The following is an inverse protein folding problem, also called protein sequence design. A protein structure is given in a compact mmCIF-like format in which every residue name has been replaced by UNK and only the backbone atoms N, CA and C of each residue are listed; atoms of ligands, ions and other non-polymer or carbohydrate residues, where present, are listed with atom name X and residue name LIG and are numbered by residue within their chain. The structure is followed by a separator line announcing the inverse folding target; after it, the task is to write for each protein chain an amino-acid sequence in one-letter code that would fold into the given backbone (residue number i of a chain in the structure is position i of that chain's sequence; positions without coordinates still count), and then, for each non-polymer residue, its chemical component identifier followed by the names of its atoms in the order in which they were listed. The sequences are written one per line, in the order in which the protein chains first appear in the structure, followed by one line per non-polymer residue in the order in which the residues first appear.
data_IF_599998336726
#
_entry.id   IF_599998336726
#
_cell.length_a   1.000
_cell.length_b   1.000
_cell.length_c   1.000
_cell.angle_alpha   90.00
_cell.angle_beta   90.00
_cell.angle_gamma   90.00
#
_symmetry.space_group_name_H-M   'P 1'
#
loop_
_entity.id
_entity.type
_entity.pdbx_description
1 polymer ?
#
# COMPACT_ATOMS: atom_id res chain seq x y z
N UNK A 1 13.49 -17.89 -10.45
CA UNK A 1 14.22 -18.09 -8.94
C UNK A 1 13.44 -17.10 -8.21
N UNK A 2 13.40 -18.30 -7.38
CA UNK A 2 12.40 -17.85 -6.05
C UNK A 2 13.31 -17.37 -5.70
N UNK A 3 13.51 -15.48 -4.75
CA UNK A 3 14.43 -14.78 -4.30
C UNK A 3 14.24 -15.20 -2.74
N UNK A 4 12.80 -15.57 -2.07
CA UNK A 4 12.81 -15.87 -0.76
C UNK A 4 13.34 -17.11 -0.14
N UNK A 5 13.76 -17.43 -0.78
CA UNK A 5 15.17 -18.74 -0.64
C UNK A 5 16.06 -18.45 -0.23
N UNK A 6 16.60 -17.28 -0.56
CA UNK A 6 17.92 -16.44 -0.33
C UNK A 6 17.92 -15.51 1.30
N UNK A 7 16.76 -15.38 1.66
CA UNK A 7 16.88 -14.53 2.79
C UNK A 7 15.87 -14.79 4.06
N UNK A 8 16.20 -14.90 5.21
CA UNK A 8 15.50 -15.18 6.27
C UNK A 8 15.39 -14.13 7.06
N UNK A 9 13.67 -13.72 7.72
CA UNK A 9 14.24 -12.59 8.45
C UNK A 9 13.97 -12.82 9.96
N UNK A 10 14.63 -12.08 10.58
CA UNK A 10 15.04 -12.51 12.04
C UNK A 10 13.84 -11.76 13.16
N UNK A 11 13.63 -12.31 14.48
CA UNK A 11 13.02 -11.46 14.95
C UNK A 11 13.32 -10.16 15.72
N UNK A 12 14.49 -9.84 15.36
CA UNK A 12 15.18 -8.13 15.43
C UNK A 12 14.98 -7.45 14.39
N UNK A 13 14.38 -7.92 13.52
CA UNK A 13 14.05 -7.33 12.34
C UNK A 13 14.65 -7.32 11.02
N UNK A 14 16.21 -7.79 10.71
CA UNK A 14 16.97 -7.89 9.87
C UNK A 14 16.31 -9.25 8.96
N UNK A 15 16.98 -8.75 8.11
CA UNK A 15 17.00 -9.95 6.54
C UNK A 15 18.13 -10.33 7.05
N UNK A 16 18.08 -11.56 6.83
CA UNK A 16 19.59 -12.52 6.83
C UNK A 16 19.85 -13.13 6.11
N UNK A 17 21.30 -13.75 5.31
CA UNK A 17 21.43 -14.61 4.69
C UNK A 17 21.91 -15.16 5.17
N UNK A 18 21.82 -16.64 5.41
CA UNK A 18 22.15 -17.85 6.62
C UNK A 18 23.55 -18.47 5.94
N UNK A 19 24.71 -18.54 6.87
CA UNK A 19 25.51 -19.53 6.46
C UNK A 19 25.39 -20.89 6.14
N UNK A 20 26.02 -21.49 5.00
CA UNK A 20 25.86 -22.15 4.26
C UNK A 20 25.74 -22.86 3.31
N UNK A 21 25.54 -23.75 2.53
CA UNK A 21 25.50 -24.52 0.74
C UNK A 21 24.31 -23.92 0.08
N UNK A 22 23.88 -23.37 -0.53
CA UNK A 22 22.92 -23.17 -1.87
C UNK A 22 22.66 -23.48 -3.13
N UNK A 23 22.49 -24.28 -3.37
CA UNK A 23 22.03 -24.71 -4.55
C UNK A 23 21.22 -23.43 -5.60
N UNK A 24 21.80 -23.38 -6.49
CA UNK A 24 20.96 -22.73 -7.65
C UNK A 24 20.59 -23.45 -8.99
N UNK A 25 19.86 -23.89 -9.45
CA UNK A 25 19.24 -24.73 -10.49
C UNK A 25 18.32 -24.25 -10.97
N UNK A 26 18.79 -24.39 -12.82
CA UNK A 26 17.80 -24.42 -13.69
C UNK A 26 16.58 -25.49 -13.79
N UNK A 27 15.16 -25.04 -13.94
CA UNK A 27 14.26 -26.18 -13.98
C UNK A 27 13.35 -25.97 -15.00
N UNK A 28 12.79 -27.60 -15.42
CA UNK A 28 11.78 -27.59 -16.49
C UNK A 28 10.29 -27.24 -15.41
N UNK A 29 10.24 -27.10 -14.15
CA UNK A 29 9.45 -27.38 -13.62
C UNK A 29 9.69 -27.15 -11.93
N UNK A 30 8.61 -26.83 -10.74
CA UNK A 30 9.36 -26.68 -9.53
C UNK A 30 10.01 -27.83 -8.89
N UNK A 31 9.69 -28.97 -10.16
CA UNK A 31 10.50 -30.37 -9.09
C UNK A 31 11.77 -30.70 -9.43
N UNK A 32 11.95 -30.54 -11.04
CA UNK A 32 12.59 -31.32 -11.99
C UNK A 32 13.88 -30.21 -12.10
N UNK A 33 15.28 -30.54 -12.22
CA UNK A 33 16.12 -29.92 -11.83
C UNK A 33 16.71 -30.16 -13.99
N UNK A 34 16.96 -29.33 -14.39
CA UNK A 34 17.56 -29.42 -15.83
C UNK A 34 19.26 -29.77 -15.72
N UNK A 35 19.27 -31.01 -16.52
CA UNK A 35 20.70 -32.20 -15.88
C UNK A 35 21.69 -30.96 -16.26
N UNK A 36 22.74 -30.94 -15.34
CA UNK A 36 24.00 -30.15 -15.34
C UNK A 36 24.03 -28.52 -15.18
N UNK A 37 22.77 -28.13 -15.20
CA UNK A 37 22.52 -27.00 -14.93
C UNK A 37 22.45 -26.27 -13.47
N UNK A 38 23.04 -27.11 -12.29
CA UNK A 38 23.32 -26.46 -10.94
C UNK A 38 24.66 -25.84 -10.39
N UNK A 39 24.74 -24.51 -10.12
CA UNK A 39 25.79 -24.56 -9.06
C UNK A 39 25.62 -24.08 -7.90
N UNK A 40 26.86 -24.74 -6.95
CA UNK A 40 26.54 -24.51 -5.34
C UNK A 40 27.32 -23.05 -5.55
N UNK A 41 26.90 -22.46 -4.07
CA UNK A 41 27.10 -21.05 -3.67
C UNK A 41 27.34 -21.31 -1.96
N UNK A 42 28.27 -21.08 -1.76
CA UNK A 42 28.20 -21.45 -0.42
C UNK A 42 29.00 -19.75 0.44
N UNK A 43 27.80 -19.55 1.54
CA UNK A 43 27.56 -18.54 2.14
C UNK A 43 28.73 -18.83 3.63
N UNK A 44 29.74 -18.15 3.85
CA UNK A 44 30.66 -18.86 4.96
C UNK A 44 30.43 -18.17 6.25
N UNK A 45 30.07 -17.36 6.52
CA UNK A 45 29.19 -16.92 7.62
C UNK A 45 27.45 -15.72 7.43
N UNK A 46 26.95 -15.78 8.57
CA UNK A 46 25.67 -15.00 8.24
C UNK A 46 25.71 -13.36 8.00
N UNK A 47 25.27 -13.20 6.72
CA UNK A 47 25.17 -11.60 6.07
C UNK A 47 23.65 -11.17 6.30
N UNK A 48 23.90 -10.32 7.70
CA UNK A 48 22.84 -9.40 8.06
C UNK A 48 22.59 -8.11 7.00
N UNK A 49 21.04 -7.92 6.54
CA UNK A 49 20.88 -6.41 5.83
C UNK A 49 20.25 -5.79 6.87
N UNK A 50 20.38 -4.73 6.73
CA UNK A 50 19.83 -3.97 7.95
C UNK A 50 18.75 -2.92 7.20
N UNK A 51 18.39 -2.92 6.08
CA UNK A 51 17.71 -2.50 5.33
C UNK A 51 17.10 -3.37 4.15
N UNK A 52 15.68 -2.97 3.95
CA UNK A 52 14.96 -3.67 3.32
C UNK A 52 15.38 -4.81 2.52
N UNK A 53 14.28 -5.46 2.26
CA UNK A 53 15.04 -6.92 1.27
C UNK A 53 15.80 -6.57 0.21
N UNK A 54 15.15 -5.58 -0.75
CA UNK A 54 15.73 -4.98 -2.26
C UNK A 54 16.82 -3.74 -2.26
N UNK A 55 17.08 -3.64 -1.19
CA UNK A 55 18.44 -2.44 -0.63
C UNK A 55 17.87 -1.12 -1.40
N UNK A 56 18.66 -0.38 -0.92
CA UNK A 56 18.82 0.72 -1.49
C UNK A 56 18.88 1.25 -2.63
N UNK A 57 17.75 0.49 -3.40
CA UNK A 57 17.86 0.59 -5.35
C UNK A 57 16.94 1.55 -5.32
N UNK A 58 17.32 2.22 -4.79
CA UNK A 58 15.78 3.51 -5.18
C UNK A 58 16.30 4.97 -5.71
N UNK A 59 16.99 4.24 -6.86
CA UNK A 59 17.80 5.43 -7.43
C UNK A 59 16.35 5.59 -8.42
N UNK A 60 15.77 5.30 -9.08
CA UNK A 60 14.69 4.62 -10.28
C UNK A 60 13.31 4.99 -9.34
N UNK A 61 13.15 5.78 -8.01
CA UNK A 61 11.68 5.55 -6.99
C UNK A 61 11.61 7.50 -7.41
N UNK A 62 10.68 8.04 -8.00
CA UNK A 62 10.38 9.27 -8.14
C UNK A 62 10.28 10.31 -6.49
N UNK A 63 9.86 8.89 -5.78
CA UNK A 63 8.99 9.68 -4.72
C UNK A 63 9.46 9.18 -2.93
N UNK A 64 10.96 8.61 -3.28
CA UNK A 64 11.45 8.63 -2.06
C UNK A 64 11.93 9.33 -1.55
N UNK A 65 11.20 10.20 -1.09
CA UNK A 65 11.52 11.79 -0.23
C UNK A 65 13.06 11.20 0.33
N UNK A 66 13.77 11.51 0.36
CA UNK A 66 15.34 11.40 1.72
C UNK A 66 14.18 12.12 2.93
N UNK A 67 13.84 11.79 3.71
CA UNK A 67 13.60 12.22 4.86
C UNK A 67 15.21 12.32 5.46
N UNK A 68 15.50 13.41 5.73
CA UNK A 68 16.38 13.90 6.42
C UNK A 68 17.47 13.05 7.40
N UNK A 69 18.15 12.30 6.90
CA UNK A 69 19.46 11.97 7.46
C UNK A 69 19.64 10.16 8.08
N UNK A 70 18.49 9.65 8.50
CA UNK A 70 18.61 8.84 9.15
C UNK A 70 18.44 7.31 8.35
N UNK A 71 19.27 5.98 9.09
CA UNK A 71 18.94 5.30 8.20
C UNK A 71 17.84 4.26 8.96
N UNK A 72 16.87 3.75 7.56
CA UNK A 72 15.65 3.39 8.58
C UNK A 72 16.11 2.26 8.77
N UNK A 73 16.31 1.46 10.01
CA UNK A 73 16.42 0.10 10.03
C UNK A 73 14.94 -0.11 10.38
N UNK A 74 14.46 -1.66 8.90
CA UNK A 74 13.58 -2.44 9.64
C UNK A 74 13.88 -3.00 10.90
N UNK A 75 12.30 -2.85 11.75
CA UNK A 75 12.01 -3.21 13.39
C UNK A 75 10.85 -3.91 13.24
N UNK A 76 10.69 -5.08 14.20
CA UNK A 76 9.55 -5.54 13.94
C UNK A 76 8.09 -5.20 14.56
N UNK A 77 7.60 -5.07 13.44
CA UNK A 77 5.99 -4.03 13.99
C UNK A 77 4.87 -4.89 14.58
N UNK A 78 4.77 -5.85 14.06
CA UNK A 78 3.38 -6.99 14.30
C UNK A 78 3.47 -8.40 14.96
N UNK A 79 4.28 -7.95 16.02
CA UNK A 79 4.43 -8.88 16.86
C UNK A 79 2.61 -9.76 17.45
N UNK A 80 2.30 -9.03 17.65
CA UNK A 80 0.84 -8.84 18.14
C UNK A 80 -0.20 -10.14 16.98
N UNK A 81 0.45 -9.60 15.94
CA UNK A 81 -0.71 -10.78 14.88
C UNK A 81 0.37 -11.67 14.49
N UNK A 82 1.90 -12.13 15.17
CA UNK A 82 2.31 -13.19 14.73
C UNK A 82 2.07 -14.67 16.16
N UNK A 83 1.70 -13.91 16.80
CA UNK A 83 1.23 -15.40 18.28
C UNK A 83 2.26 -16.11 18.58
N UNK A 84 1.81 -17.35 18.91
CA UNK A 84 2.56 -18.19 19.00
C UNK A 84 3.95 -18.89 18.05
N UNK A 85 3.87 -18.19 16.60
CA UNK A 85 4.86 -18.87 15.30
C UNK A 85 6.50 -18.35 15.86
N UNK A 86 7.00 -19.46 15.73
CA UNK A 86 8.50 -19.27 15.56
C UNK A 86 8.92 -19.00 14.13
N UNK A 87 9.43 -18.18 13.86
CA UNK A 87 10.48 -17.69 12.43
C UNK A 87 11.12 -18.92 11.84
N UNK A 88 10.81 -18.88 10.92
CA UNK A 88 11.54 -20.31 9.41
C UNK A 88 13.10 -19.97 9.95
N UNK A 89 14.30 -20.86 10.01
CA UNK A 89 15.58 -20.77 9.48
C UNK A 89 15.85 -22.32 8.84
N UNK A 90 17.23 -21.98 8.42
CA UNK A 90 17.58 -23.75 8.34
C UNK A 90 17.19 -24.35 8.89
N UNK A 91 17.35 -24.47 10.24
CA UNK A 91 17.35 -25.39 11.02
C UNK A 91 16.22 -25.92 11.51
N UNK A 92 15.02 -25.18 11.32
CA UNK A 92 13.86 -25.61 11.93
C UNK A 92 13.15 -25.16 10.63
N UNK A 93 13.14 -25.49 9.36
CA UNK A 93 12.62 -25.74 8.38
C UNK A 93 11.27 -26.70 8.96
N UNK A 94 9.69 -26.66 9.22
CA UNK A 94 8.88 -27.33 9.37
C UNK A 94 7.79 -26.23 9.29
N UNK A 95 6.86 -27.27 8.28
CA UNK A 95 5.60 -26.52 8.36
C UNK A 95 5.04 -27.25 9.26
N UNK A 96 3.93 -26.38 10.03
CA UNK A 96 3.18 -26.41 11.27
C UNK A 96 1.83 -26.38 10.89
N UNK A 97 1.05 -27.26 10.98
CA UNK A 97 -0.23 -27.30 10.09
C UNK A 97 -1.27 -26.42 10.75
N UNK A 98 -1.87 -25.36 10.63
CA UNK A 98 -2.72 -24.20 11.57
C UNK A 98 -3.68 -25.50 12.32
N UNK A 99 -3.77 -25.17 13.22
CA UNK A 99 -5.00 -25.10 13.97
C UNK A 99 -5.79 -24.38 14.29
N UNK A 100 -7.27 -24.98 14.34
CA UNK A 100 -8.07 -24.07 14.75
C UNK A 100 -8.60 -23.03 15.91
N UNK A 101 -8.37 -22.28 16.16
CA UNK A 101 -8.80 -21.60 17.69
C UNK A 101 -9.53 -20.31 17.75
N UNK A 102 -10.07 -20.84 18.85
CA UNK A 102 -10.94 -19.75 19.11
C UNK A 102 -10.08 -18.59 19.79
N UNK A 103 -11.24 -17.02 19.48
CA UNK A 103 -10.14 -16.03 20.23
C UNK A 103 -10.03 -16.06 21.19
N UNK A 104 -8.95 -15.28 22.09
CA UNK A 104 -8.92 -14.99 23.42
C UNK A 104 -9.74 -13.53 23.57
N UNK A 105 -10.56 -13.86 24.76
CA UNK A 105 -10.54 -12.94 25.56
C UNK A 105 -9.94 -11.25 25.61
N UNK A 106 -8.67 -11.29 25.49
CA UNK A 106 -7.79 -9.96 25.42
C UNK A 106 -8.01 -9.76 23.54
N UNK A 107 -8.23 -10.47 22.77
CA UNK A 107 -7.84 -10.44 21.57
C UNK A 107 -8.97 -9.76 21.28
N UNK A 108 -10.33 -10.69 21.68
CA UNK A 108 -11.91 -9.51 21.52
C UNK A 108 -11.52 -8.17 22.77
N UNK A 109 -11.33 -7.82 23.14
CA UNK A 109 -11.14 -6.23 24.00
C UNK A 109 -10.65 -5.75 22.67
N UNK A 110 -8.56 -6.15 22.91
CA UNK A 110 -8.27 -5.31 22.24
C UNK A 110 -9.01 -4.87 19.63
N UNK A 111 -9.70 -6.08 19.84
CA UNK A 111 -10.67 -5.84 18.74
C UNK A 111 -11.49 -4.63 18.57
N UNK A 112 -12.39 -4.80 19.81
CA UNK A 112 -12.98 -3.77 20.00
C UNK A 112 -12.67 -2.34 20.36
N UNK A 113 -11.48 -2.40 21.52
CA UNK A 113 -10.67 -0.91 21.34
C UNK A 113 -9.72 -0.32 20.10
N UNK A 114 -9.83 -1.05 19.23
CA UNK A 114 -9.42 -1.23 17.91
C UNK A 114 -10.54 -0.06 17.03
N UNK A 115 -11.22 -0.36 17.33
CA UNK A 115 -12.74 0.80 16.48
C UNK A 115 -12.78 1.89 17.51
N UNK A 116 -12.12 2.42 18.57
CA UNK A 116 -12.55 3.56 19.05
C UNK A 116 -11.42 4.87 18.62
N UNK A 117 -11.64 5.78 18.11
CA UNK A 117 -10.97 7.40 18.51
C UNK A 117 -10.95 7.44 19.94
N UNK A 118 -9.51 7.73 20.31
CA UNK A 118 -9.54 8.08 21.83
C UNK A 118 -8.57 9.61 21.84
N UNK A 119 -8.28 9.88 23.20
CA UNK A 119 -7.28 11.24 22.75
C UNK A 119 -5.94 11.07 23.29
N UNK A 120 -5.78 9.80 23.03
CA UNK A 120 -3.99 9.62 23.41
C UNK A 120 -3.47 10.14 22.22
N UNK A 121 -3.99 10.36 21.26
CA UNK A 121 -3.25 10.83 20.08
C UNK A 121 -2.54 12.13 20.05
N UNK A 122 -3.14 12.94 21.17
CA UNK A 122 -3.07 14.42 21.65
C UNK A 122 -1.48 14.32 22.49
N UNK A 123 -0.58 15.41 21.57
CA UNK A 123 0.18 15.97 21.82
C UNK A 123 -0.25 17.29 22.49
N UNK A 124 0.21 17.37 23.74
CA UNK A 124 -0.38 19.19 24.44
C UNK A 124 0.83 19.81 24.23
N UNK A 125 1.88 19.74 23.64
CA UNK A 125 2.62 20.78 23.50
C UNK A 125 2.49 21.23 21.50
N UNK A 126 1.74 20.34 20.60
CA UNK A 126 1.12 20.52 19.40
C UNK A 126 0.89 21.92 19.53
N UNK A 127 1.20 22.61 18.48
CA UNK A 127 0.47 23.69 17.93
C UNK A 127 -0.40 23.79 17.08
N UNK A 128 -1.77 24.31 17.15
CA UNK A 128 -2.88 24.66 15.87
C UNK A 128 -1.62 25.37 14.64
N UNK A 129 -1.97 24.56 13.45
CA UNK A 129 -1.46 25.39 12.10
C UNK A 129 -2.18 26.08 11.75
N UNK A 130 -1.87 26.88 10.72
CA UNK A 130 -2.88 28.65 10.14
C UNK A 130 -3.69 27.51 9.00
N UNK A 131 -4.62 28.51 8.93
CA UNK A 131 -5.59 27.71 7.91
C UNK A 131 -6.18 29.07 7.14
N UNK A 132 -6.39 29.58 6.40
CA UNK A 132 -7.29 30.22 5.09
C UNK A 132 -6.38 31.60 5.06
N UNK A 133 -4.98 31.41 5.17
CA UNK A 133 -4.07 32.30 4.58
C UNK A 133 -4.39 33.11 3.00
N UNK A 134 -3.60 34.50 2.91
CA UNK A 134 -3.95 34.70 1.36
C UNK A 134 -2.35 34.76 0.60
N UNK A 135 -1.94 33.48 0.68
CA UNK A 135 -0.38 33.62 -0.08
C UNK A 135 -0.16 33.40 -1.54
N UNK A 136 -1.54 33.58 -2.18
CA UNK A 136 -1.85 33.80 -3.24
C UNK A 136 -0.72 32.70 -3.84
N UNK A 137 -0.37 31.43 -4.05
CA UNK A 137 -0.32 29.94 -4.19
C UNK A 137 -1.46 29.24 -4.98
N UNK A 138 -0.81 28.72 -5.98
CA UNK A 138 -1.76 27.60 -6.46
C UNK A 138 -0.94 26.39 -6.36
N UNK A 139 -1.49 25.03 -6.49
CA UNK A 139 -1.15 23.65 -6.36
C UNK A 139 0.17 23.70 -7.76
N UNK A 140 0.01 24.30 -8.84
CA UNK A 140 1.00 24.48 -9.95
C UNK A 140 2.26 24.96 -9.93
N UNK A 141 1.88 26.02 -8.60
CA UNK A 141 3.55 26.96 -8.36
C UNK A 141 4.65 25.98 -7.52
N UNK A 142 3.52 24.59 -6.93
CA UNK A 142 4.41 23.47 -6.40
C UNK A 142 5.37 22.40 -7.01
N UNK A 143 4.76 22.65 -8.69
CA UNK A 143 5.14 21.53 -9.26
C UNK A 143 6.90 21.58 -9.87
N UNK A 144 7.72 20.08 -9.69
CA UNK A 144 8.85 20.17 -9.36
C UNK A 144 9.28 20.07 -7.77
N UNK A 145 8.78 20.87 -7.07
CA UNK A 145 9.55 21.28 -5.68
C UNK A 145 9.45 19.64 -4.76
N UNK A 146 10.40 19.90 -3.87
CA UNK A 146 10.65 18.87 -3.66
C UNK A 146 9.68 18.58 -2.10
N UNK A 147 9.69 17.87 -1.49
CA UNK A 147 8.14 17.51 -0.42
C UNK A 147 8.64 18.37 0.43
N UNK A 148 9.96 18.42 0.71
CA UNK A 148 10.18 19.24 2.57
C UNK A 148 10.37 20.55 1.98
N UNK A 149 9.83 21.26 0.82
CA UNK A 149 9.97 22.43 0.10
C UNK A 149 9.13 23.69 1.21
N UNK A 150 9.96 24.61 1.87
CA UNK A 150 9.16 25.71 2.61
C UNK A 150 7.92 25.95 1.85
N UNK A 151 7.71 26.22 0.37
CA UNK A 151 6.64 26.79 -0.46
C UNK A 151 5.57 26.05 0.04
N UNK A 152 5.28 24.63 0.19
CA UNK A 152 4.19 23.95 0.63
C UNK A 152 3.91 24.35 1.80
N UNK A 153 4.49 24.96 3.11
CA UNK A 153 3.69 25.11 4.30
C UNK A 153 3.00 26.30 3.50
N UNK A 154 2.86 27.58 2.75
CA UNK A 154 2.61 28.24 2.52
C UNK A 154 1.21 28.30 1.43
N UNK A 155 0.87 26.86 0.58
CA UNK A 155 0.21 26.43 0.25
C UNK A 155 -0.92 25.69 0.91
N UNK A 156 -0.55 25.09 1.97
CA UNK A 156 -1.30 24.48 3.08
C UNK A 156 -1.93 25.29 4.05
N UNK A 157 -1.00 26.27 4.76
CA UNK A 157 -1.47 27.19 4.95
C UNK A 157 -3.10 28.07 4.51
N UNK A 158 -2.73 28.27 3.43
CA UNK A 158 -4.40 28.81 2.19
C UNK A 158 -5.54 27.68 2.72
N UNK A 159 -5.50 26.61 2.88
CA UNK A 159 -6.47 25.86 2.94
C UNK A 159 -7.55 26.02 4.25
N UNK A 160 -8.54 26.09 4.20
CA UNK A 160 -9.49 25.65 5.15
C UNK A 160 -9.86 24.56 5.66
N UNK A 161 -10.47 24.45 6.86
CA UNK A 161 -10.77 22.65 7.38
C UNK A 161 -11.54 22.07 6.48
N UNK A 162 -12.83 22.96 6.00
CA UNK A 162 -13.32 22.65 4.38
C UNK A 162 -12.52 22.00 3.65
N UNK A 163 -11.98 22.62 3.25
CA UNK A 163 -11.08 22.28 1.88
C UNK A 163 -10.38 20.90 2.37
N UNK A 164 -9.79 20.70 3.62
CA UNK A 164 -9.16 19.40 4.22
C UNK A 164 -10.23 18.37 4.11
N UNK A 165 -11.58 18.59 4.40
CA UNK A 165 -12.68 18.08 4.12
C UNK A 165 -13.16 17.35 3.24
N UNK A 166 -13.19 17.96 1.99
CA UNK A 166 -13.04 17.92 0.85
C UNK A 166 -11.69 16.91 0.01
N UNK A 167 -10.67 17.32 0.66
CA UNK A 167 -9.61 16.73 -0.08
C UNK A 167 -9.23 14.71 0.91
N UNK A 168 -9.50 15.10 1.66
CA UNK A 168 -9.29 13.67 2.62
C UNK A 168 -10.89 12.68 3.00
N UNK A 169 -11.88 13.45 3.10
CA UNK A 169 -13.26 12.81 3.20
C UNK A 169 -14.13 12.32 1.99
N UNK A 170 -13.52 12.60 1.13
CA UNK A 170 -13.18 12.83 -0.42
C UNK A 170 -15.13 12.10 -0.74
N UNK A 171 -15.32 12.33 -2.26
CA UNK A 171 -16.55 12.29 -2.60
C UNK A 171 -16.14 10.69 -3.41
N UNK A 172 -15.37 10.17 -3.25
CA UNK A 172 -15.15 8.75 -3.86
C UNK A 172 -15.19 8.88 -5.91
N UNK A 173 -14.36 8.10 -6.16
CA UNK A 173 -14.25 7.93 -7.62
C UNK A 173 -13.22 9.01 -8.19
N UNK A 174 -13.06 9.72 -7.21
CA UNK A 174 -11.98 10.96 -8.20
C UNK A 174 -11.86 11.73 -6.86
N UNK A 175 -11.42 13.24 -6.75
CA UNK A 175 -10.55 13.98 -5.56
C UNK A 175 -11.68 15.58 -6.03
N UNK A 176 -11.90 16.36 -5.03
CA UNK A 176 -12.42 17.38 -5.35
C UNK A 176 -11.86 18.82 -5.51
N UNK A 177 -12.87 19.72 -6.26
CA UNK A 177 -11.75 20.86 -6.58
C UNK A 177 -11.42 21.47 -5.46
N UNK A 178 -10.17 22.21 -5.22
CA UNK A 178 -10.31 22.97 -3.99
C UNK A 178 -10.07 24.71 -4.16
N UNK A 179 -10.60 25.59 -4.77
CA UNK A 179 -10.35 26.65 -5.58
C UNK A 179 -9.52 27.88 -4.59
N UNK A 180 -9.08 27.69 -2.91
CA UNK A 180 -8.15 28.13 -2.57
C UNK A 180 -6.73 28.01 -3.04
N UNK A 181 -6.37 27.06 -3.67
CA UNK A 181 -5.02 26.47 -4.47
C UNK A 181 -5.18 26.21 -5.77
N UNK A 182 -6.23 26.46 -6.09
CA UNK A 182 -6.24 26.56 -7.95
C UNK A 182 -6.13 24.62 -7.87
N UNK A 183 -6.57 23.79 -7.17
CA UNK A 183 -6.35 22.30 -7.68
C UNK A 183 -8.05 21.86 -8.18
N UNK A 184 -7.96 21.65 -9.64
CA UNK A 184 -9.06 20.95 -10.38
C UNK A 184 -9.19 19.51 -9.55
N UNK A 185 -10.55 19.52 -10.15
CA UNK A 185 -11.32 17.98 -9.74
C UNK A 185 -10.84 16.98 -10.71
N UNK A 186 -10.71 15.55 -10.34
CA UNK A 186 -10.10 14.54 -10.73
C UNK A 186 -11.12 13.65 -10.75
N UNK A 187 -10.97 12.40 -11.47
CA UNK A 187 -11.48 11.43 -11.76
C UNK A 187 -10.49 10.25 -11.77
N UNK A 188 -11.31 8.99 -11.58
CA UNK A 188 -10.63 8.12 -11.05
C UNK A 188 -11.69 6.77 -11.25
N UNK A 189 -10.84 5.18 -11.51
CA UNK A 189 -11.51 4.09 -11.78
C UNK A 189 -10.91 2.90 -11.62
N UNK A 190 -11.77 2.20 -11.32
CA UNK A 190 -11.38 0.78 -10.66
C UNK A 190 -11.03 -0.13 -12.16
N UNK A 191 -10.69 -1.34 -11.94
CA UNK A 191 -10.11 -2.05 -12.76
C UNK A 191 -9.52 -3.41 -12.10
N UNK A 192 -8.99 -4.67 -12.66
CA UNK A 192 -7.43 -4.47 -12.86
C UNK A 192 -7.13 -4.57 -14.19
N UNK A 193 -8.20 -5.21 -15.00
CA UNK A 193 -8.16 -5.39 -16.25
C UNK A 193 -9.16 -4.80 -17.07
N UNK A 194 -8.93 -3.33 -16.77
CA UNK A 194 -9.64 -2.11 -17.56
C UNK A 194 -9.71 -0.86 -16.73
N UNK A 195 -10.35 0.06 -17.24
CA UNK A 195 -10.87 1.16 -16.64
C UNK A 195 -12.49 1.19 -16.96
N UNK A 196 -12.60 0.66 -15.37
CA UNK A 196 -14.42 0.20 -14.66
C UNK A 196 -14.74 1.34 -13.93
N UNK A 197 -15.55 2.00 -14.45
CA UNK A 197 -16.86 3.20 -14.02
C UNK A 197 -17.61 2.40 -12.95
N UNK A 198 -17.44 2.04 -11.97
CA UNK A 198 -18.34 1.32 -10.98
C UNK A 198 -19.76 1.20 -11.32
N UNK A 199 -19.98 2.75 -11.32
CA UNK A 199 -21.94 2.83 -11.97
C UNK A 199 -22.22 2.55 -12.50
N UNK A 200 -21.29 2.03 -13.99
CA UNK A 200 -21.81 1.88 -14.84
C UNK A 200 -22.57 0.14 -14.62
N UNK A 201 -21.68 -0.52 -14.01
CA UNK A 201 -22.23 -1.88 -13.67
C UNK A 201 -23.66 -1.92 -12.84
N UNK A 202 -24.32 -1.08 -11.88
CA UNK A 202 -25.09 -0.73 -11.05
C UNK A 202 -26.25 -0.26 -11.92
N UNK A 203 -25.99 0.39 -12.59
CA UNK A 203 -27.10 1.54 -13.79
C UNK A 203 -27.08 0.75 -15.10
N UNK A 204 -26.47 -0.44 -15.22
CA UNK A 204 -26.76 -0.92 -16.64
C UNK A 204 -26.46 -0.05 -17.94
N UNK A 205 -25.79 1.06 -17.62
CA UNK A 205 -25.29 1.69 -18.72
C UNK A 205 -23.36 1.73 -18.91
N UNK A 206 -23.14 2.41 -20.13
CA UNK A 206 -21.51 2.90 -20.39
C UNK A 206 -21.67 3.93 -20.57
N UNK A 207 -21.22 4.30 -19.75
CA UNK A 207 -20.27 5.81 -19.50
C UNK A 207 -19.44 5.97 -20.66
N UNK A 208 -18.23 4.83 -20.04
CA UNK A 208 -16.98 5.11 -20.76
C UNK A 208 -17.14 3.59 -21.90
N UNK A 209 -16.06 4.09 -22.78
CA UNK A 209 -16.01 2.82 -23.87
C UNK A 209 -14.58 2.33 -23.57
N UNK A 210 -14.11 1.78 -22.95
CA UNK A 210 -12.99 1.47 -22.08
C UNK A 210 -12.17 0.40 -22.91
N UNK A 211 -11.44 -0.23 -23.03
CA UNK A 211 -11.21 -1.54 -23.54
C UNK A 211 -10.61 -2.42 -22.41
N UNK A 212 -11.21 -4.07 -22.71
CA UNK A 212 -10.76 -4.77 -22.00
C UNK A 212 -9.31 -5.37 -22.06
N UNK A 213 -8.33 -5.59 -21.01
CA UNK A 213 -7.33 -6.24 -21.04
C UNK A 213 -7.43 -7.65 -20.60
N UNK A 214 -6.52 -8.59 -20.92
CA UNK A 214 -5.77 -9.56 -19.81
C UNK A 214 -6.27 -9.37 -18.85
N UNK A 215 -6.45 -10.23 -17.50
CA UNK A 215 -6.17 -10.47 -16.28
C UNK A 215 -4.95 -10.70 -15.73
N UNK A 216 -4.72 -10.04 -14.66
CA UNK A 216 -3.35 -9.74 -14.43
C UNK A 216 -2.71 -10.92 -14.10
N UNK A 217 -3.29 -11.93 -13.43
CA UNK A 217 -2.65 -13.52 -13.61
C UNK A 217 -2.61 -13.91 -14.74
N UNK A 218 -3.23 -13.72 -15.91
CA UNK A 218 -2.70 -14.39 -17.13
C UNK A 218 -1.49 -13.19 -17.74
N UNK A 219 -1.52 -11.81 -17.19
CA UNK A 219 -0.24 -11.03 -17.74
C UNK A 219 1.44 -11.79 -17.05
N UNK A 220 1.05 -12.48 -15.57
CA UNK A 220 1.78 -12.99 -14.56
C UNK A 220 2.43 -14.17 -15.23
N UNK A 221 1.92 -15.25 -16.27
CA UNK A 221 1.83 -15.89 -16.76
C UNK A 221 2.64 -16.19 -17.66
N UNK A 222 2.87 -14.86 -18.52
CA UNK A 222 3.88 -14.64 -19.56
C UNK A 222 5.52 -14.72 -18.53
N UNK A 223 5.57 -14.30 -17.72
CA UNK A 223 6.74 -14.19 -16.99
C UNK A 223 7.51 -13.00 -17.48
N UNK A 224 6.76 -11.50 -18.36
CA UNK A 224 7.43 -11.08 -19.41
C UNK A 224 7.18 -9.46 -18.54
N UNK A 225 7.93 -8.99 -17.76
CA UNK A 225 7.99 -7.76 -17.02
C UNK A 225 8.01 -6.21 -18.40
N UNK A 226 8.29 -6.37 -19.80
CA UNK A 226 7.96 -5.43 -20.57
C UNK A 226 6.60 -5.36 -21.03
N UNK A 227 5.78 -6.63 -21.32
CA UNK A 227 4.68 -6.92 -21.72
C UNK A 227 3.82 -6.10 -20.69
N UNK A 228 3.70 -6.18 -19.28
CA UNK A 228 3.31 -5.56 -18.02
C UNK A 228 4.13 -3.83 -17.91
N UNK A 229 4.87 -3.75 -18.65
CA UNK A 229 4.75 -2.04 -18.76
C UNK A 229 4.02 -1.85 -19.88
N UNK A 230 3.99 -2.54 -20.70
CA UNK A 230 3.60 -2.32 -22.16
C UNK A 230 1.98 -1.73 -21.62
N UNK A 231 1.23 -3.20 -20.84
CA UNK A 231 -0.06 -2.57 -20.30
C UNK A 231 -0.12 -1.33 -19.30
N UNK A 232 0.80 -1.01 -18.59
CA UNK A 232 0.71 0.05 -17.84
C UNK A 232 0.54 1.35 -18.65
N UNK A 233 1.21 1.24 -20.00
CA UNK A 233 1.60 2.07 -20.97
C UNK A 233 0.30 2.66 -21.48
N UNK A 234 -0.22 1.58 -22.49
CA UNK A 234 -1.78 1.45 -22.50
C UNK A 234 -2.36 1.95 -21.88
N UNK A 235 -3.29 1.31 -20.71
CA UNK A 235 -3.86 1.97 -19.99
C UNK A 235 -3.97 2.79 -19.23
N UNK A 236 -3.09 3.47 -19.03
CA UNK A 236 -2.92 5.41 -18.92
C UNK A 236 -3.20 5.87 -20.23
N UNK A 237 -2.50 5.86 -21.29
CA UNK A 237 -3.07 6.36 -22.61
C UNK A 237 -4.87 6.61 -22.56
N UNK A 238 -4.97 5.61 -22.12
CA UNK A 238 -6.44 5.60 -22.52
C UNK A 238 -7.50 6.41 -21.43
N UNK A 239 -6.77 6.12 -20.15
CA UNK A 239 -7.24 7.27 -19.00
C UNK A 239 -7.08 8.35 -19.91
N UNK A 240 -5.98 9.13 -19.82
CA UNK A 240 -5.71 10.33 -20.39
C UNK A 240 -6.61 10.63 -21.39
N UNK A 241 -6.97 9.37 -22.28
CA UNK A 241 -8.29 10.16 -23.57
C UNK A 241 -9.29 10.60 -23.28
N UNK A 242 -9.65 9.71 -21.66
CA UNK A 242 -11.18 10.03 -20.94
C UNK A 242 -10.91 10.73 -19.87
N UNK A 243 -9.69 11.82 -19.65
CA UNK A 243 -9.47 12.63 -18.62
C UNK A 243 -9.72 11.66 -17.27
N UNK A 244 -9.25 10.26 -16.89
CA UNK A 244 -9.07 10.02 -15.77
C UNK A 244 -7.76 9.88 -15.31
N UNK A 245 -7.46 10.18 -14.09
CA UNK A 245 -5.84 10.89 -13.72
C UNK A 245 -5.61 9.38 -12.56
N UNK A 246 -6.38 8.38 -11.92
CA UNK A 246 -6.52 7.63 -11.33
C UNK A 246 -7.33 6.47 -11.57
N UNK A 247 -6.15 5.20 -10.80
CA UNK A 247 -6.44 4.11 -11.19
C UNK A 247 -6.56 3.38 -9.92
N UNK A 248 -7.31 2.60 -9.34
CA UNK A 248 -7.51 1.76 -8.34
C UNK A 248 -7.16 0.27 -9.00
N UNK A 249 -6.01 0.14 -9.09
CA UNK A 249 -5.19 -1.16 -9.60
C UNK A 249 -3.99 -0.96 -9.93
N UNK A 250 -2.62 -1.70 -9.82
CA UNK A 250 -3.37 -3.43 -10.10
C UNK A 250 -2.97 -3.86 -8.56
N UNK A 251 -4.32 -4.80 -8.71
CA UNK A 251 -4.32 -5.86 -7.61
C UNK A 251 -2.79 -6.56 -7.52
N UNK A 252 -2.14 -6.36 -6.39
CA UNK A 252 -0.79 -7.02 -5.87
C UNK A 252 -0.85 -8.15 -4.70
N UNK A 253 -2.02 -8.83 -3.99
CA UNK A 253 -2.01 -9.37 -3.45
C UNK A 253 -1.58 -11.01 -3.75
N UNK A 254 -0.94 -12.15 -2.97
CA UNK A 254 -0.65 -13.09 -3.33
C UNK A 254 -1.76 -13.76 -3.75
N UNK A 255 -1.64 -15.38 -4.22
CA UNK A 255 -2.36 -16.19 -4.63
C UNK A 255 -2.17 -17.18 -3.44
N UNK A 256 -2.48 -16.92 -1.92
CA UNK A 256 -2.51 -18.07 -0.76
C UNK A 256 -3.37 -19.09 -1.11
N UNK A 257 -4.95 -18.93 -1.33
CA UNK A 257 -5.85 -19.93 -1.50
C UNK A 257 -6.69 -19.86 -3.07
N UNK A 258 -6.84 -21.28 -3.81
CA UNK A 258 -7.43 -21.34 -4.80
C UNK A 258 -8.83 -20.23 -4.44
N UNK A 259 -9.65 -20.35 -3.70
CA UNK A 259 -10.83 -19.91 -3.13
C UNK A 259 -10.62 -18.53 -2.63
N UNK A 260 -9.38 -17.76 -2.70
CA UNK A 260 -9.71 -16.28 -2.10
C UNK A 260 -10.84 -15.83 -2.79
N UNK A 261 -11.20 -15.83 -4.04
CA UNK A 261 -12.20 -14.95 -4.61
C UNK A 261 -11.93 -14.04 -5.66
N UNK A 262 -11.01 -13.13 -5.52
CA UNK A 262 -9.82 -12.71 -6.50
C UNK A 262 -8.82 -12.58 -7.07
N UNK A 263 -7.79 -13.97 -7.34
CA UNK A 263 -6.76 -14.47 -7.50
C UNK A 263 -7.03 -14.05 -9.47
N UNK A 264 -7.93 -14.17 -10.18
CA UNK A 264 -7.74 -13.47 -10.94
C UNK A 264 -7.22 -12.36 -11.34
N UNK A 265 -7.69 -11.21 -10.73
CA UNK A 265 -7.04 -9.51 -10.23
C UNK A 265 -5.82 -9.89 -9.81
N UNK A 266 -4.70 -10.70 -9.22
CA UNK A 266 -3.81 -10.51 -8.68
C UNK A 266 -2.80 -11.18 -9.24
N UNK A 267 -1.53 -10.90 -9.55
CA UNK A 267 -0.38 -11.57 -10.49
C UNK A 267 -0.15 -13.10 -10.22
N UNK A 268 0.46 -13.36 -9.01
CA UNK A 268 0.83 -14.96 -8.36
C UNK A 268 0.52 -15.20 -7.50
N UNK A 269 1.06 -16.13 -7.10
CA UNK A 269 1.41 -16.89 -5.77
C UNK A 269 2.78 -16.61 -5.26
N UNK A 270 3.35 -15.99 -6.06
CA UNK A 270 5.09 -15.65 -6.03
C UNK A 270 5.04 -14.30 -5.29
N UNK A 271 5.41 -13.88 -4.77
CA UNK A 271 5.46 -12.30 -4.47
C UNK A 271 6.51 -11.54 -5.15
N UNK A 272 7.80 -12.45 -5.74
CA UNK A 272 8.66 -11.31 -6.22
C UNK A 272 8.55 -11.53 -7.59
N UNK A 273 7.66 -12.28 -8.28
CA UNK A 273 6.95 -12.33 -9.47
C UNK A 273 5.84 -11.56 -9.63
N UNK A 274 4.71 -11.53 -8.77
CA UNK A 274 4.20 -10.26 -8.45
C UNK A 274 4.23 -9.48 -8.34
N UNK A 275 5.57 -8.90 -7.74
CA UNK A 275 5.89 -7.21 -7.31
C UNK A 275 6.81 -6.69 -8.47
N UNK A 276 7.33 -7.92 -9.70
CA UNK A 276 8.20 -7.21 -10.72
C UNK A 276 6.79 -6.95 -11.32
N UNK A 277 6.40 -7.78 -11.81
CA UNK A 277 4.78 -7.22 -12.55
C UNK A 277 4.32 -6.24 -12.28
N UNK A 278 3.50 -5.79 -11.33
CA UNK A 278 3.45 -4.54 -10.52
C UNK A 278 3.85 -3.42 -10.94
N UNK A 279 5.74 -3.59 -10.28
CA UNK A 279 6.27 -2.79 -10.87
C UNK A 279 6.36 -1.90 -11.89
N UNK A 280 6.46 -3.12 -12.66
CA UNK A 280 6.63 -2.67 -14.51
C UNK A 280 5.14 -1.71 -14.80
N UNK A 281 4.14 -2.53 -14.18
CA UNK A 281 2.95 -1.76 -14.84
C UNK A 281 2.72 -0.22 -14.04
N UNK A 282 3.09 -0.24 -13.42
CA UNK A 282 2.85 0.70 -11.95
C UNK A 282 4.12 2.10 -13.12
N UNK A 283 5.32 1.36 -13.16
CA UNK A 283 6.14 2.62 -13.24
C UNK A 283 5.69 3.34 -14.82
N UNK A 284 5.22 2.35 -15.52
CA UNK A 284 4.40 2.47 -17.29
C UNK A 284 3.55 3.70 -16.92
N UNK A 285 2.41 3.12 -16.20
CA UNK A 285 1.15 4.19 -15.72
C UNK A 285 1.59 5.53 -15.34
N UNK A 286 2.10 5.93 -13.97
CA UNK A 286 2.92 6.64 -13.47
C UNK A 286 4.05 7.75 -14.11
N UNK A 287 4.66 7.37 -15.47
CA UNK A 287 5.41 8.09 -16.45
C UNK A 287 4.53 8.58 -17.09
N UNK A 288 3.04 7.95 -17.52
CA UNK A 288 2.27 8.93 -18.44
C UNK A 288 1.20 9.99 -17.87
N UNK A 289 1.32 10.24 -16.54
CA UNK A 289 0.75 10.91 -15.48
C UNK A 289 -1.02 10.53 -14.50
N UNK A 290 -0.61 8.76 -14.68
CA UNK A 290 -1.94 8.28 -13.86
C UNK A 290 -1.26 7.50 -12.53
N UNK A 291 -1.96 8.20 -11.62
CA UNK A 291 -1.31 7.48 -10.57
C UNK A 291 -2.11 6.03 -10.00
N UNK A 292 -1.55 5.24 -9.28
CA UNK A 292 -1.67 3.88 -9.37
C UNK A 292 -2.00 3.29 -7.86
N UNK A 293 -3.37 3.25 -7.32
CA UNK A 293 -3.91 2.67 -6.16
C UNK A 293 -3.40 0.98 -6.28
N UNK A 294 -2.18 0.91 -5.28
CA UNK A 294 -1.69 -0.57 -5.65
C UNK A 294 -2.33 -0.86 -4.77
N UNK A 295 -3.10 -2.48 -4.85
CA UNK A 295 -4.20 -2.43 -4.07
C UNK A 295 -4.49 -4.35 -3.54
N UNK A 296 -4.50 -4.79 -2.27
CA UNK A 296 -4.98 -4.43 -1.33
C UNK A 296 -3.98 -4.14 -0.26
N UNK A 297 -3.57 -3.03 0.46
CA UNK A 297 -2.34 -3.44 1.22
C UNK A 297 -2.91 -3.41 2.39
N UNK A 298 -2.68 -4.58 3.21
CA UNK A 298 -2.03 -5.41 3.00
C UNK A 298 -2.59 -6.75 3.64
N UNK A 299 -2.23 -8.05 2.75
CA UNK A 299 -3.03 -9.11 4.04
C UNK A 299 -4.08 -9.80 3.34
N UNK A 300 -4.64 -9.08 2.00
CA UNK A 300 -6.24 -9.24 1.72
C UNK A 300 -6.54 -10.04 0.90
N UNK A 301 -5.93 -11.87 1.13
CA UNK A 301 -5.90 -12.85 0.34
C UNK A 301 -6.95 -13.83 0.78
N UNK A 302 -8.29 -13.30 1.02
CA UNK A 302 -9.24 -13.78 1.34
C UNK A 302 -10.68 -12.52 1.62
N UNK A 303 -11.58 -12.97 0.47
CA UNK A 303 -12.85 -12.00 0.28
C UNK A 303 -13.57 -12.78 1.29
N UNK A 304 -13.78 -13.46 1.77
CA UNK A 304 -14.77 -14.12 2.88
C UNK A 304 -14.70 -13.64 3.79
N UNK A 305 -15.79 -12.47 4.25
CA UNK A 305 -16.00 -11.58 5.81
C UNK A 305 -15.04 -10.62 6.09
N UNK A 306 -14.15 -10.22 4.70
CA UNK A 306 -13.61 -9.23 4.54
C UNK A 306 -14.35 -7.92 5.55
N UNK A 307 -15.56 -8.10 4.76
CA UNK A 307 -16.62 -6.19 5.41
C UNK A 307 -17.21 -6.43 6.32
N UNK A 308 -16.94 -7.80 7.34
CA UNK A 308 -17.39 -7.92 9.29
C UNK A 308 -16.04 -7.82 9.71
N UNK A 309 -14.98 -7.53 9.50
CA UNK A 309 -13.46 -7.26 10.64
C UNK A 309 -13.04 -8.76 10.12
N UNK A 310 -12.93 -9.26 9.58
CA UNK A 310 -11.56 -10.00 9.36
C UNK A 310 -10.73 -10.13 9.66
N UNK A 311 -10.26 -10.49 10.70
CA UNK A 311 -8.79 -10.75 10.97
C UNK A 311 -7.59 -11.46 10.54
N UNK A 312 -6.87 -11.23 10.23
CA UNK A 312 -5.41 -11.60 9.49
C UNK A 312 -4.74 -12.14 9.93
N UNK A 313 -3.90 -13.27 10.60
CA UNK A 313 -2.76 -13.94 11.45
C UNK A 313 -1.52 -14.04 11.03
N UNK A 314 -0.47 -13.49 10.86
CA UNK A 314 0.80 -14.09 10.20
C UNK A 314 2.21 -13.84 10.77
N UNK A 315 3.02 -14.64 10.74
CA UNK A 315 4.00 -13.55 11.92
C UNK A 315 4.62 -12.25 10.56
N UNK A 316 5.52 -11.94 11.24
CA UNK A 316 6.16 -10.36 10.43
C UNK A 316 7.39 -11.37 9.24
N UNK A 317 7.91 -12.66 9.56
CA UNK A 317 8.72 -12.97 8.55
C UNK A 317 8.58 -12.83 6.90
N UNK A 318 6.60 -14.06 7.21
CA UNK A 318 5.89 -14.13 6.15
C UNK A 318 5.21 -13.01 5.56
N UNK A 319 5.27 -12.04 6.33
CA UNK A 319 4.80 -10.90 5.84
C UNK A 319 5.67 -10.03 5.09
N UNK A 320 6.75 -10.10 5.29
CA UNK A 320 7.40 -8.92 4.71
C UNK A 320 8.55 -10.24 3.41
N UNK A 321 8.50 -11.33 3.65
CA UNK A 321 9.40 -11.90 2.39
C UNK A 321 8.16 -12.81 1.52
N UNK A 322 6.84 -12.48 1.93
CA UNK A 322 5.79 -13.23 0.97
C UNK A 322 4.48 -11.55 0.39
N UNK A 323 4.03 -11.25 1.75
CA UNK A 323 2.85 -10.39 1.41
C UNK A 323 3.22 -9.03 0.91
N UNK A 324 4.19 -8.70 1.32
CA UNK A 324 4.68 -7.02 1.51
C UNK A 324 5.59 -6.85 0.10
N UNK A 325 6.28 -7.89 -0.13
CA UNK A 325 7.16 -7.55 -1.33
C UNK A 325 6.37 -7.14 -2.37
N UNK A 326 5.34 -7.58 -3.18
CA UNK A 326 4.89 -6.61 -4.44
C UNK A 326 4.45 -5.53 -3.97
N UNK A 327 3.82 -4.95 -3.17
CA UNK A 327 3.69 -3.65 -2.88
C UNK A 327 5.29 -3.20 -2.44
N UNK A 328 6.33 -3.39 -2.00
CA UNK A 328 7.33 -2.49 -1.99
C UNK A 328 8.11 -2.54 -3.11
N UNK A 329 8.21 -3.50 -3.93
CA UNK A 329 8.52 -3.53 -4.93
C UNK A 329 8.04 -2.43 -6.24
N UNK A 330 6.54 -2.37 -5.96
CA UNK A 330 5.84 -1.50 -6.47
C UNK A 330 6.41 0.12 -6.50
N UNK A 331 6.02 0.03 -4.86
CA UNK A 331 6.75 1.22 -4.21
C UNK A 331 7.84 2.01 -4.79
N UNK A 332 8.87 0.85 -5.00
CA UNK A 332 10.41 1.36 -4.81
C UNK A 332 10.97 1.23 -5.99
N UNK A 333 10.63 0.05 -6.79
CA UNK A 333 11.34 0.53 -8.22
C UNK A 333 9.96 0.53 -9.15
N UNK A 334 8.94 0.60 -9.25
CA UNK A 334 7.52 0.92 -10.10
C UNK A 334 7.37 2.40 -9.88
N UNK A 335 7.83 3.23 -8.19
CA UNK A 335 7.86 4.60 -8.23
C UNK A 335 6.05 4.95 -7.98
N UNK A 336 5.39 3.98 -7.28
CA UNK A 336 3.87 4.00 -7.09
C UNK A 336 3.85 5.40 -6.22
N UNK A 337 2.70 6.28 -6.43
CA UNK A 337 2.23 6.90 -5.33
C UNK A 337 1.07 7.46 -5.06
N UNK A 338 0.54 5.78 -4.55
CA UNK A 338 -0.71 5.87 -4.21
C UNK A 338 -1.14 4.46 -3.78
N UNK A 339 -1.39 4.43 -3.02
CA UNK A 339 -1.56 2.54 -1.96
C UNK A 339 -3.39 2.59 -2.19
N UNK A 340 -3.91 1.31 -2.03
CA UNK A 340 -5.07 1.60 -1.19
C UNK A 340 -5.06 0.41 -0.39
N UNK A 341 -5.48 1.02 1.02
CA UNK A 341 -5.26 0.00 2.08
C UNK A 341 -6.51 -1.14 2.19
N UNK A 342 -6.63 -2.23 3.03
CA UNK A 342 -7.34 -3.60 2.31
C UNK A 342 -8.41 -3.44 3.45
N UNK A 343 -9.43 -4.05 3.27
CA UNK A 343 -10.37 -4.23 4.49
C UNK A 343 -10.49 -5.06 5.47
N UNK A 344 -9.42 -5.99 5.61
CA UNK A 344 -8.98 -6.94 6.53
C UNK A 344 -8.26 -6.37 7.80
N UNK A 345 -8.73 -6.81 8.62
CA UNK A 345 -7.24 -6.69 10.55
C UNK A 345 -5.92 -7.26 9.50
N UNK A 346 -5.37 -6.78 10.04
CA UNK A 346 -3.98 -7.42 10.96
C UNK A 346 -3.75 -7.68 12.23
N UNK A 347 -3.84 -9.24 12.98
CA UNK A 347 -4.12 -9.51 13.98
C UNK A 347 -5.26 -8.53 14.13
N UNK A 348 -6.03 -7.46 15.22
CA UNK A 348 -6.87 -6.87 15.97
C UNK A 348 -7.12 -5.59 15.13
N UNK A 349 -6.06 -5.22 14.37
CA UNK A 349 -5.97 -3.76 14.16
C UNK A 349 -6.37 -4.02 12.33
N UNK A 350 -7.63 -3.13 12.43
CA UNK A 350 -7.67 -2.44 10.82
C UNK A 350 -6.66 -2.52 9.99
N UNK A 351 -5.92 -2.49 8.72
CA UNK A 351 -4.92 -2.56 8.20
C UNK A 351 -4.34 -0.78 7.86
N UNK A 352 -5.95 -0.42 7.65
CA UNK A 352 -5.88 0.93 7.10
C UNK A 352 -5.83 1.71 8.12
N UNK A 353 -6.25 1.33 9.90
CA UNK A 353 -5.72 2.17 10.95
C UNK A 353 -4.83 1.30 11.59
N UNK A 354 -3.24 0.97 10.82
CA UNK A 354 -2.38 0.31 11.74
C UNK A 354 -1.29 1.34 11.07
N UNK A 355 -0.75 1.87 12.59
CA UNK A 355 0.35 2.95 11.91
C UNK A 355 2.01 1.95 11.73
N UNK A 356 1.68 1.09 12.42
CA UNK A 356 3.02 -0.14 12.23
C UNK A 356 2.73 -0.15 10.57
N UNK A 357 1.91 -0.85 9.75
CA UNK A 357 1.93 -0.65 8.24
C UNK A 357 1.90 0.40 7.80
N UNK A 358 1.15 1.45 7.91
CA UNK A 358 1.25 2.64 7.02
C UNK A 358 2.39 3.86 7.32
N UNK A 359 2.56 3.91 8.40
CA UNK A 359 3.91 4.50 9.24
C UNK A 359 5.07 3.75 8.97
N UNK A 360 5.09 2.96 9.89
CA UNK A 360 6.08 2.59 10.44
C UNK A 360 6.87 2.07 8.77
N UNK A 361 6.05 0.63 8.19
CA UNK A 361 6.85 0.42 7.06
C UNK A 361 6.49 0.77 5.90
N UNK A 362 5.34 1.72 5.64
CA UNK A 362 5.66 2.10 4.20
C UNK A 362 5.90 3.23 4.11
N UNK A 363 5.78 4.28 5.00
CA UNK A 363 6.06 5.70 4.89
C UNK A 363 8.13 5.66 5.26
N UNK A 364 7.93 4.91 6.74
CA UNK A 364 9.21 5.54 7.01
C UNK A 364 9.93 4.27 6.76
N UNK A 365 10.07 2.95 6.57
CA UNK A 365 10.80 2.27 5.80
C UNK A 365 11.05 2.28 4.35
N UNK A 366 9.86 2.35 3.95
CA UNK A 366 10.12 2.17 2.21
C UNK A 366 10.29 3.20 2.21
N UNK A 367 9.70 4.35 2.66
CA UNK A 367 10.04 5.94 1.70
C UNK A 367 8.89 6.78 0.91
N UNK A 368 8.08 5.76 1.38
CA UNK A 368 6.58 6.45 0.57
C UNK A 368 6.13 7.52 1.16
N UNK A 369 6.05 8.84 0.06
CA UNK A 369 5.42 9.88 0.41
C UNK A 369 3.64 10.10 -0.15
N UNK A 370 3.34 9.44 -0.94
CA UNK A 370 2.10 9.61 -1.89
C UNK A 370 1.03 9.20 -1.12
N UNK A 371 -0.16 9.25 -1.50
CA UNK A 371 -1.45 8.99 -0.89
C UNK A 371 -1.98 7.31 -0.61
N UNK A 372 -2.82 7.55 0.56
CA UNK A 372 -3.07 6.35 0.89
C UNK A 372 -4.67 6.34 1.35
N UNK A 373 -5.55 6.23 -0.07
CA UNK A 373 -7.16 5.61 -0.08
C UNK A 373 -7.29 4.76 0.95
N UNK A 374 -8.56 4.65 1.14
CA UNK A 374 -9.23 3.37 1.97
C UNK A 374 -9.47 2.88 0.99
N UNK A 375 -9.59 1.22 1.24
CA UNK A 375 -11.00 0.15 0.25
C UNK A 375 -12.28 1.26 0.55
N UNK A 376 -13.18 0.70 -0.56
CA UNK A 376 -14.41 1.65 -0.35
C UNK A 376 -15.44 1.50 0.57
N UNK A 377 -15.62 2.22 1.67
CA UNK A 377 -16.12 2.42 2.90
C UNK A 377 -17.53 2.68 2.67
N UNK A 378 -18.29 1.73 2.42
CA UNK A 378 -19.80 1.61 2.19
C UNK A 378 -20.29 1.71 4.08
N UNK A 379 -20.07 2.56 4.39
CA UNK A 379 -20.61 2.62 5.87
C UNK A 379 -20.16 1.11 6.96
N UNK A 380 -18.78 0.34 6.75
CA UNK A 380 -18.24 -0.32 7.18
C UNK A 380 -17.61 0.66 8.64
N UNK A 381 -18.44 0.46 9.69
CA UNK A 381 -18.40 0.49 11.18
C UNK A 381 -17.01 0.94 11.56
N UNK A 382 -15.90 -0.10 11.03
CA UNK A 382 -14.92 -0.51 11.79
C UNK A 382 -13.54 0.76 10.98
N UNK A 383 -14.21 1.05 9.69
CA UNK A 383 -13.27 1.78 8.87
C UNK A 383 -13.46 3.02 9.17
N UNK A 384 -12.91 3.86 9.87
CA UNK A 384 -12.84 5.19 10.88
C UNK A 384 -11.81 5.96 10.12
N UNK A 385 -11.98 6.89 8.93
CA UNK A 385 -11.10 7.38 8.17
C UNK A 385 -9.64 8.54 9.47
N UNK A 386 -11.12 8.82 10.29
CA UNK A 386 -9.80 9.54 11.38
C UNK A 386 -8.58 8.85 11.79
N UNK A 387 -8.74 7.40 12.16
CA UNK A 387 -8.36 6.50 12.23
C UNK A 387 -6.88 6.01 11.28
N UNK A 388 -7.44 6.22 10.08
CA UNK A 388 -6.72 5.83 9.47
C UNK A 388 -5.53 7.12 9.08
N UNK A 389 -6.09 8.67 9.01
CA UNK A 389 -5.32 9.26 9.01
C UNK A 389 -4.25 9.61 9.85
N UNK A 390 -4.83 9.26 11.52
CA UNK A 390 -3.74 8.43 12.67
C UNK A 390 -3.14 7.98 12.34
N UNK A 391 -3.33 6.71 11.62
CA UNK A 391 -2.16 5.86 11.05
C UNK A 391 -1.23 6.01 9.68
N UNK A 392 -1.24 7.24 9.51
CA UNK A 392 -0.68 7.43 8.22
C UNK A 392 -1.39 7.31 6.78
N UNK A 393 -2.53 6.79 6.74
CA UNK A 393 -3.50 6.81 5.52
C UNK A 393 -3.89 8.93 5.16
N UNK A 394 -4.46 9.00 4.16
CA UNK A 394 -4.64 10.02 3.58
C UNK A 394 -6.17 10.65 3.54
N UNK A 395 -6.92 9.59 2.41
CA UNK A 395 -8.51 10.08 1.98
C UNK A 395 -9.30 8.56 1.90
N UNK A 396 -10.49 8.94 2.61
CA UNK A 396 -11.51 7.84 1.93
C UNK A 396 -12.35 8.12 0.77
N UNK A 397 -12.25 6.64 0.21
CA UNK A 397 -13.08 6.08 -0.99
C UNK A 397 -14.38 5.90 -0.47
N UNK A 398 -15.22 7.25 -0.85
CA UNK A 398 -16.74 7.16 -0.14
C UNK A 398 -17.79 7.95 -1.15
N UNK A 399 -18.10 6.99 -1.53
CA UNK A 399 -19.32 7.14 -3.05
C UNK A 399 -20.55 8.69 -2.80
N UNK A 400 -20.76 8.84 -1.23
CA UNK A 400 -21.55 9.79 -0.95
C UNK A 400 -21.56 10.21 0.16
N UNK A 401 -21.09 11.96 -0.59
CA UNK A 401 -20.72 13.21 -0.16
C UNK A 401 -19.37 13.20 0.62
N UNK A 402 -19.24 13.95 1.87
CA UNK A 402 -17.83 14.20 2.21
C UNK A 402 -17.80 14.01 3.99
N UNK A 403 -16.83 13.42 4.54
CA UNK A 403 -16.69 12.67 5.83
C UNK A 403 -16.23 14.44 6.29
N UNK A 404 -16.91 14.88 7.53
CA UNK A 404 -16.34 15.58 8.49
C UNK A 404 -15.38 14.39 9.63
N UNK A 405 -14.25 15.44 10.07
CA UNK A 405 -13.44 14.87 10.84
C UNK A 405 -13.70 15.37 12.37
N UNK A 406 -14.61 15.03 13.03
CA UNK A 406 -15.47 15.73 14.23
C UNK A 406 -13.85 15.62 15.42
N UNK A 407 -13.38 14.57 15.62
CA UNK A 407 -12.74 14.05 16.92
C UNK A 407 -11.04 15.50 16.29
N UNK A 408 -10.52 14.74 15.45
CA UNK A 408 -8.93 15.70 14.77
C UNK A 408 -9.27 16.97 14.80
N UNK A 409 -10.32 17.58 14.01
CA UNK A 409 -10.16 18.85 14.11
C UNK A 409 -10.26 20.11 15.17
N UNK A 410 -10.92 19.49 16.31
CA UNK A 410 -11.21 20.08 17.88
C UNK A 410 -9.43 20.02 18.22
N UNK A 411 -8.29 19.25 18.10
CA UNK A 411 -7.09 19.11 18.58
C UNK A 411 -5.90 19.82 17.83
N UNK A 412 -4.88 20.70 18.02
CA UNK A 412 -3.54 20.90 17.23
C UNK A 412 -3.14 19.78 16.93
N UNK A 413 -2.77 18.36 17.50
CA UNK A 413 -2.20 16.97 17.35
C UNK A 413 -2.85 16.97 15.90
N UNK A 414 -4.30 16.80 15.85
CA UNK A 414 -5.60 16.33 15.06
C UNK A 414 -5.21 16.96 13.58
N UNK A 415 -5.40 18.19 13.84
CA UNK A 415 -5.14 19.22 12.87
C UNK A 415 -3.87 19.22 11.96
N UNK A 416 -2.87 19.02 12.72
CA UNK A 416 -1.58 18.87 12.25
C UNK A 416 -1.46 17.48 11.26
N UNK A 417 -1.89 16.41 11.87
CA UNK A 417 -2.29 15.07 11.10
C UNK A 417 -3.07 15.14 10.18
N UNK A 418 -4.38 15.76 10.07
CA UNK A 418 -4.79 15.89 8.79
C UNK A 418 -4.28 17.12 7.48
N UNK A 419 -3.34 18.23 8.05
CA UNK A 419 -2.40 19.15 7.18
C UNK A 419 -1.62 18.00 6.65
N UNK A 420 -0.51 16.76 7.10
CA UNK A 420 0.12 15.93 6.97
C UNK A 420 -0.51 15.04 5.78
N UNK A 421 -1.95 14.57 5.92
CA UNK A 421 -2.35 13.66 4.96
C UNK A 421 -2.72 14.81 3.99
N UNK A 422 -3.50 16.05 3.60
CA UNK A 422 -3.46 16.60 2.39
C UNK A 422 -2.36 17.11 2.19
N UNK A 423 -1.23 17.05 2.58
CA UNK A 423 0.06 17.15 1.67
C UNK A 423 0.31 16.34 1.21
N UNK A 424 0.68 15.09 1.67
CA UNK A 424 0.80 13.36 1.24
C UNK A 424 0.12 13.43 0.02
N UNK A 425 -1.13 13.58 0.12
CA UNK A 425 -2.19 13.68 -1.17
C UNK A 425 -2.27 14.37 -2.29
N UNK A 426 -1.73 15.69 -1.81
CA UNK A 426 -1.46 16.86 -2.99
C UNK A 426 0.18 16.64 -3.92
N UNK A 427 1.27 16.40 -3.14
CA UNK A 427 2.33 16.16 -3.68
C UNK A 427 2.47 14.94 -4.88
#
# INVERSE_FOLDING_TARGET
MCSSDLKCYTSTGSYVLEAGEYQISLRTDSHTVKDNLTMTCKVAENEVFQDSAFGSGVENCKYVGKRSSDEVVATNQFDDAAGDVAYLNRDTWQIVPGTSKEATAEQLEAFNNALVVDDSYVDADDTAPTFGAKNGLTLKDMEGLAYDDAQWDKLLDQLTLDDMYKLLGADGWGSAAVDNIGKGQTYEMDGPAALSYVFDAFMGTCTYKTVTYPAEVLLAATWNVDLASEFGDAISQEGKAWNISGWYAPGANTHRNAFAGRNFEYYSEDGFLSGSMSAATVGAAEKNGMYCYIKHFALNERETWRHYGLCTWADEQAMREIYFVPFEKAVKEGGSTAVMSSYNNIGTTWAGASTALLTNVLRNEWGFIGTVITDNNEEHGFMDIEKAVLAGGTNLLFGWGTKTFDNLSQTATGQLKMREAAHQYLY
#
